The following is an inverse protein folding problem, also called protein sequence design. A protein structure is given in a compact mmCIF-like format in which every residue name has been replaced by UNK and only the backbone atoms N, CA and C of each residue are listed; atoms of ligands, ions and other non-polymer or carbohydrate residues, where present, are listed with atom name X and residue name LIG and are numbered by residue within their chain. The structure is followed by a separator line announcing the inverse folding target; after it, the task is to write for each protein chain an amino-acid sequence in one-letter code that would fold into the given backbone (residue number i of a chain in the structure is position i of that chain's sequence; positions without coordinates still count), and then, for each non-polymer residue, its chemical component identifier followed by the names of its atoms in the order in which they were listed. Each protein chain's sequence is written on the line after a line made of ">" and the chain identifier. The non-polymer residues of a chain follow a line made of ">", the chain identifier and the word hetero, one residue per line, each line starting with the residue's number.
data_IF_356454726507
#
_entry.id   IF_356454726507
#
_cell.length_a   1.000
_cell.length_b   1.000
_cell.length_c   1.000
_cell.angle_alpha   90.00
_cell.angle_beta   90.00
_cell.angle_gamma   90.00
#
_symmetry.space_group_name_H-M   'P 1'
#
loop_
_entity.id
_entity.type
_entity.pdbx_description
1 polymer ?
#
# COMPACT_ATOMS: atom_id res chain seq x y z
N UNK A 1 -0.40 27.87 11.36
CA UNK A 1 -0.67 27.36 10.44
C UNK A 1 0.64 26.05 10.40
N UNK A 2 0.43 24.66 10.47
CA UNK A 2 1.55 23.54 10.15
C UNK A 2 1.23 22.70 8.87
N UNK A 3 1.90 23.24 8.41
CA UNK A 3 1.95 21.92 6.91
C UNK A 3 2.25 20.61 6.85
N UNK A 4 1.43 19.59 6.76
CA UNK A 4 1.55 18.35 6.96
C UNK A 4 1.19 17.50 5.26
N UNK A 5 0.92 18.37 4.25
CA UNK A 5 0.71 18.06 2.95
C UNK A 5 2.21 17.36 2.52
N UNK A 6 1.78 15.99 1.53
CA UNK A 6 2.60 15.50 0.94
C UNK A 6 3.97 16.38 0.74
N UNK A 7 4.07 17.25 -0.10
CA UNK A 7 4.88 18.25 -0.45
C UNK A 7 5.54 19.09 0.24
N UNK A 8 5.02 19.18 1.48
CA UNK A 8 5.48 20.11 2.31
C UNK A 8 6.46 18.98 3.29
N UNK A 9 5.82 17.55 3.65
CA UNK A 9 6.87 16.76 4.14
C UNK A 9 8.06 15.99 3.26
N UNK A 10 7.87 16.11 1.92
CA UNK A 10 8.97 15.94 1.20
C UNK A 10 10.05 16.77 1.85
N UNK A 11 9.51 18.15 1.38
CA UNK A 11 10.52 19.28 1.45
C UNK A 11 11.24 19.23 2.65
N UNK A 12 10.63 18.86 3.75
CA UNK A 12 11.48 19.19 4.94
C UNK A 12 12.08 18.23 5.47
N UNK A 13 12.01 17.30 4.68
CA UNK A 13 12.69 16.01 4.71
C UNK A 13 14.50 15.72 3.68
N UNK A 14 14.38 16.99 3.23
CA UNK A 14 15.61 16.71 1.88
C UNK A 14 16.58 18.54 2.26
N UNK A 15 16.56 19.12 3.17
CA UNK A 15 17.00 20.31 3.22
C UNK A 15 17.97 20.56 2.27
N UNK A 16 19.02 19.45 2.29
CA UNK A 16 20.32 19.54 1.98
C UNK A 16 20.39 19.64 0.22
N UNK A 17 18.85 19.20 -0.13
CA UNK A 17 18.87 19.27 -1.71
C UNK A 17 18.81 20.50 -1.91
N UNK A 18 18.03 21.43 -1.27
CA UNK A 18 16.98 22.45 -0.87
C UNK A 18 18.01 24.29 -0.95
N UNK A 19 17.66 25.05 -1.29
CA UNK A 19 18.23 26.49 -1.09
C UNK A 19 17.54 27.14 -0.18
N UNK A 20 18.26 27.85 0.70
CA UNK A 20 17.74 28.47 1.70
C UNK A 20 16.41 28.53 1.91
N UNK A 21 15.82 29.56 0.94
CA UNK A 21 14.63 30.01 0.72
C UNK A 21 13.74 29.29 0.49
N UNK A 22 14.16 27.76 -0.24
CA UNK A 22 13.03 26.63 -0.64
C UNK A 22 12.65 25.63 0.81
N UNK A 23 13.72 25.89 1.96
CA UNK A 23 13.77 25.21 3.28
C UNK A 23 12.42 25.56 4.07
N UNK A 24 11.43 24.45 4.27
CA UNK A 24 10.81 24.71 5.91
C UNK A 24 10.98 24.20 6.86
N UNK A 25 10.48 24.41 7.80
CA UNK A 25 10.49 23.17 9.02
C UNK A 25 9.25 22.24 8.73
N UNK A 26 10.07 20.86 9.72
CA UNK A 26 8.88 20.00 9.89
C UNK A 26 8.32 20.16 10.96
N UNK A 27 6.82 20.24 10.08
CA UNK A 27 5.33 20.07 11.03
C UNK A 27 5.43 19.45 11.63
N UNK A 28 4.98 18.26 11.33
CA UNK A 28 4.88 16.68 11.38
C UNK A 28 6.02 16.17 12.90
N UNK A 29 7.06 16.73 12.80
CA UNK A 29 8.10 15.95 13.68
C UNK A 29 7.42 17.18 15.11
N UNK A 30 7.27 18.42 14.77
CA UNK A 30 7.06 19.65 15.73
C UNK A 30 5.15 19.34 16.71
N UNK A 31 3.89 18.09 15.37
CA UNK A 31 2.90 18.34 15.98
C UNK A 31 3.34 17.15 16.10
N UNK A 32 3.96 15.93 16.46
CA UNK A 32 4.03 14.92 17.19
C UNK A 32 4.57 15.14 18.57
N UNK A 33 5.92 16.11 18.82
CA UNK A 33 6.07 16.81 20.39
C UNK A 33 4.65 17.40 20.50
N UNK A 34 3.93 18.48 20.35
CA UNK A 34 3.15 18.94 20.74
C UNK A 34 1.74 18.06 21.60
N UNK A 35 2.14 16.83 20.86
CA UNK A 35 0.60 15.64 20.78
C UNK A 35 1.27 15.03 22.24
N UNK A 36 2.48 15.24 23.07
CA UNK A 36 2.98 14.60 23.93
C UNK A 36 2.92 16.06 24.75
N UNK A 37 2.34 17.12 24.85
CA UNK A 37 2.24 18.30 26.00
C UNK A 37 0.56 18.23 26.46
N UNK A 38 0.18 18.68 27.48
CA UNK A 38 -1.33 19.00 27.85
C UNK A 38 -1.62 20.47 27.15
N UNK A 39 -0.38 20.74 26.53
CA UNK A 39 -1.36 22.14 25.97
C UNK A 39 -2.40 21.87 24.21
N UNK A 40 -1.61 20.76 23.86
CA UNK A 40 -1.91 20.24 22.63
C UNK A 40 -3.60 20.35 22.11
N UNK A 41 -3.66 20.83 21.22
CA UNK A 41 -4.94 21.42 20.72
C UNK A 41 -4.45 21.15 19.00
N UNK A 42 -5.08 20.17 18.18
CA UNK A 42 -4.75 20.14 17.13
C UNK A 42 -6.63 19.69 15.81
N UNK A 43 -6.65 20.37 15.94
CA UNK A 43 -8.19 20.24 14.26
C UNK A 43 -7.19 19.43 12.91
N UNK A 44 -6.97 18.33 13.89
CA UNK A 44 -6.24 17.31 12.04
C UNK A 44 -7.75 17.31 11.22
N UNK A 45 -7.31 17.62 10.01
CA UNK A 45 -8.03 17.65 8.58
C UNK A 45 -7.84 16.16 8.00
N UNK A 46 -8.59 15.02 6.95
CA UNK A 46 -8.03 14.14 5.94
C UNK A 46 -6.54 14.90 5.63
N UNK A 47 -5.39 13.69 5.59
CA UNK A 47 -4.54 14.10 4.22
C UNK A 47 -4.26 12.66 3.63
N UNK A 48 -2.67 12.77 2.37
CA UNK A 48 -2.67 11.77 1.74
C UNK A 48 -1.73 10.89 2.76
N UNK A 49 -2.27 9.68 2.76
CA UNK A 49 -1.08 8.43 2.69
C UNK A 49 -0.67 7.93 1.65
N UNK A 50 0.77 8.14 1.12
CA UNK A 50 0.90 8.18 -0.43
C UNK A 50 1.29 6.81 -0.73
N UNK A 51 1.14 6.39 -1.63
CA UNK A 51 1.55 5.23 -2.75
C UNK A 51 2.68 5.76 -3.16
N UNK A 52 3.36 4.64 -3.56
CA UNK A 52 4.71 5.24 -4.33
C UNK A 52 4.32 6.27 -5.71
N UNK A 53 3.67 5.60 -6.40
CA UNK A 53 2.82 6.72 -7.78
C UNK A 53 2.49 8.04 -7.22
N UNK A 54 2.01 8.10 -6.27
CA UNK A 54 2.12 9.77 -5.62
C UNK A 54 2.80 10.41 -5.24
N UNK A 55 3.78 9.50 -4.84
CA UNK A 55 5.07 10.23 -4.24
C UNK A 55 5.85 10.64 -5.12
N UNK A 56 6.13 9.35 -6.23
CA UNK A 56 6.77 10.15 -7.33
C UNK A 56 5.83 10.92 -8.33
N UNK A 57 5.03 11.27 -8.51
CA UNK A 57 4.26 12.32 -8.86
C UNK A 57 4.13 13.78 -8.45
N UNK A 58 4.71 13.83 -6.65
CA UNK A 58 4.53 15.26 -5.96
C UNK A 58 5.92 15.12 -6.17
N UNK A 59 7.33 14.15 -6.24
CA UNK A 59 8.91 14.55 -6.62
C UNK A 59 8.96 15.38 -7.80
N UNK A 60 8.30 14.31 -8.96
CA UNK A 60 8.04 15.22 -10.42
C UNK A 60 7.35 16.86 -10.48
N UNK A 61 6.37 17.23 -9.43
CA UNK A 61 5.71 18.19 -9.22
C UNK A 61 6.62 18.71 -9.19
N UNK A 62 7.62 18.98 -7.63
CA UNK A 62 8.48 20.10 -6.75
C UNK A 62 9.71 19.91 -7.44
N UNK A 63 10.34 18.92 -8.19
CA UNK A 63 11.31 19.13 -9.27
C UNK A 63 10.94 20.11 -10.67
N UNK A 64 10.08 20.41 -11.26
CA UNK A 64 9.52 20.95 -12.14
C UNK A 64 9.47 22.26 -11.42
N UNK A 65 8.58 22.64 -10.26
CA UNK A 65 9.20 23.80 -9.77
C UNK A 65 10.68 24.42 -9.26
N UNK A 66 11.67 23.68 -9.52
CA UNK A 66 13.22 24.16 -9.29
C UNK A 66 13.41 23.77 -7.66
N UNK A 67 12.69 22.81 -7.02
CA UNK A 67 13.54 21.75 -5.92
C UNK A 67 14.24 20.88 -6.59
N UNK A 68 15.16 20.83 -6.44
CA UNK A 68 16.54 19.82 -6.41
C UNK A 68 16.34 18.59 -5.62
N UNK A 69 15.36 18.32 -5.57
CA UNK A 69 15.15 16.68 -4.99
C UNK A 69 15.50 15.80 -5.70
N UNK A 70 16.61 14.60 -5.37
CA UNK A 70 16.40 13.28 -5.60
C UNK A 70 15.32 12.55 -6.17
N UNK A 71 15.17 11.74 -7.05
CA UNK A 71 14.28 10.72 -7.56
C UNK A 71 13.85 9.69 -6.49
N UNK A 72 12.92 8.99 -6.20
CA UNK A 72 12.84 7.56 -5.76
C UNK A 72 13.44 6.83 -6.23
N UNK A 73 14.36 5.81 -6.02
CA UNK A 73 15.00 4.74 -5.96
C UNK A 73 13.97 3.07 -5.87
N UNK A 74 13.73 2.95 -6.74
CA UNK A 74 13.14 1.63 -6.27
C UNK A 74 13.59 0.16 -6.25
N UNK A 75 15.20 0.21 -6.50
CA UNK A 75 16.08 -0.68 -6.43
C UNK A 75 17.12 0.27 -6.08
N UNK A 76 17.61 0.25 -4.90
CA UNK A 76 18.71 1.28 -4.51
C UNK A 76 19.86 0.29 -4.25
N UNK A 77 21.06 0.63 -5.33
CA UNK A 77 21.88 -0.16 -5.34
C UNK A 77 23.32 0.31 -4.81
N UNK A 78 23.65 1.92 -4.51
CA UNK A 78 24.43 2.85 -3.33
C UNK A 78 23.60 3.05 -2.36
N UNK A 79 25.09 3.31 -1.53
CA UNK A 79 24.72 3.50 -0.14
C UNK A 79 23.70 5.13 -0.36
N UNK A 80 23.82 5.97 -0.98
CA UNK A 80 23.18 6.97 -1.09
C UNK A 80 21.53 6.69 -1.66
N UNK A 81 21.41 5.79 -2.74
CA UNK A 81 20.18 6.04 -2.72
C UNK A 81 19.14 5.07 -1.70
N UNK A 82 19.83 4.03 -1.12
CA UNK A 82 19.73 3.41 -0.38
C UNK A 82 18.93 4.60 1.02
N UNK A 83 19.79 5.65 1.62
CA UNK A 83 19.85 6.68 2.43
C UNK A 83 18.10 7.31 2.10
N UNK A 84 18.86 7.88 0.50
CA UNK A 84 17.21 8.60 -0.16
C UNK A 84 16.12 8.01 0.16
N UNK A 85 16.34 6.13 -0.58
CA UNK A 85 15.03 5.63 -0.44
C UNK A 85 14.14 5.47 1.29
N UNK A 86 15.35 5.12 2.37
CA UNK A 86 14.71 5.29 3.50
C UNK A 86 14.23 6.72 4.02
N UNK A 87 14.34 7.56 3.54
CA UNK A 87 14.19 8.94 4.19
C UNK A 87 12.74 8.80 2.87
N UNK A 88 12.65 8.76 2.33
CA UNK A 88 11.15 8.46 1.28
C UNK A 88 9.98 7.24 2.12
N UNK A 89 10.83 6.66 1.99
CA UNK A 89 9.91 5.61 2.88
C UNK A 89 9.69 5.68 4.43
N UNK A 90 9.83 6.71 4.94
CA UNK A 90 9.38 7.42 6.01
C UNK A 90 8.31 8.28 5.92
N UNK A 91 8.36 9.10 4.91
CA UNK A 91 6.97 9.66 3.79
C UNK A 91 5.52 9.33 3.55
N UNK A 92 6.12 8.58 2.94
CA UNK A 92 5.33 7.43 2.17
C UNK A 92 4.09 6.59 3.26
N UNK A 93 2.96 6.27 2.75
CA UNK A 93 1.82 5.67 3.33
C UNK A 93 1.53 6.31 4.19
N UNK A 94 1.05 5.97 5.79
CA UNK A 94 0.35 6.12 6.87
C UNK A 94 1.41 6.93 7.64
N UNK A 95 2.28 8.17 7.12
CA UNK A 95 2.77 8.86 8.20
C UNK A 95 2.56 9.55 9.23
N UNK A 96 1.19 10.22 9.10
CA UNK A 96 0.52 11.10 9.86
C UNK A 96 0.23 10.56 11.29
N UNK A 97 -0.87 9.65 11.21
CA UNK A 97 -1.91 9.28 11.97
C UNK A 97 -1.12 8.92 12.99
N UNK A 98 0.27 7.82 12.99
CA UNK A 98 1.15 7.55 14.08
C UNK A 98 1.50 8.46 15.31
N UNK A 99 1.96 9.12 14.51
CA UNK A 99 2.75 10.35 15.01
C UNK A 99 2.02 11.05 16.19
N UNK A 100 0.46 11.22 15.42
CA UNK A 100 -0.32 12.19 16.10
C UNK A 100 -1.69 11.42 17.35
N UNK A 101 -1.78 10.18 17.32
CA UNK A 101 -2.16 9.55 17.89
C UNK A 101 -1.78 9.25 18.85
N UNK A 102 -1.88 9.77 20.17
CA UNK A 102 -0.98 9.64 21.44
C UNK A 102 -2.04 9.55 22.24
N UNK A 103 -3.21 8.79 21.41
CA UNK A 103 -4.67 8.83 22.19
C UNK A 103 -4.96 8.02 21.98
N UNK A 104 -6.76 7.19 22.79
CA UNK A 104 -7.59 6.27 21.88
C UNK A 104 -8.69 7.24 20.85
N UNK A 105 -9.26 6.58 19.90
CA UNK A 105 -10.30 7.29 19.32
C UNK A 105 -11.98 7.05 19.93
N UNK A 106 -12.76 8.27 20.20
CA UNK A 106 -14.13 8.14 20.48
C UNK A 106 -14.60 9.07 18.77
N UNK A 107 -15.26 8.18 18.08
CA UNK A 107 -15.75 7.92 16.81
C UNK A 107 -16.91 8.07 17.08
N UNK A 108 -18.05 8.85 16.96
CA UNK A 108 -19.26 8.55 16.42
C UNK A 108 -19.85 10.25 15.58
N UNK A 109 -21.72 9.83 15.19
CA UNK A 109 -21.64 11.06 14.34
C UNK A 109 -22.61 11.72 15.42
N UNK A 110 -22.59 12.99 15.22
CA UNK A 110 -23.58 14.16 16.01
C UNK A 110 -24.88 14.13 15.74
N UNK A 111 -25.50 14.11 16.71
CA UNK A 111 -27.30 13.81 16.79
C UNK A 111 -27.49 14.94 15.74
N UNK A 112 -26.95 16.18 15.50
CA UNK A 112 -27.41 17.08 14.60
C UNK A 112 -27.63 16.30 13.17
N UNK A 113 -25.99 15.42 12.60
CA UNK A 113 -26.12 14.98 11.27
C UNK A 113 -27.06 13.85 11.52
N UNK A 114 -27.08 13.16 12.32
CA UNK A 114 -28.31 11.77 12.40
C UNK A 114 -29.29 12.32 12.19
N UNK A 115 -29.75 13.55 13.35
CA UNK A 115 -31.18 14.09 12.47
C UNK A 115 -31.76 14.45 11.30
N UNK A 116 -30.64 15.02 10.39
CA UNK A 116 -30.55 15.72 9.15
C UNK A 116 -30.61 14.23 8.29
N UNK A 117 -29.80 13.47 8.48
CA UNK A 117 -30.00 11.74 7.58
C UNK A 117 -31.09 11.05 7.78
N UNK A 118 -32.03 11.34 8.89
CA UNK A 118 -33.09 10.39 8.63
C UNK A 118 -34.21 11.64 8.11
N UNK A 119 -34.15 13.11 7.93
CA UNK A 119 -35.02 13.76 7.44
C UNK A 119 -35.04 14.00 5.61
N UNK A 120 -33.06 13.51 5.66
CA UNK A 120 -32.90 13.49 4.15
C UNK A 120 -32.04 12.28 3.49
N UNK A 121 -33.15 11.32 4.05
CA UNK A 121 -32.21 9.73 3.75
C UNK A 121 -31.89 9.74 2.32
N UNK A 122 -30.23 9.55 2.52
CA UNK A 122 -29.27 9.12 1.12
C UNK A 122 -30.40 7.88 0.77
N UNK A 123 -29.80 7.46 -0.84
CA UNK A 123 -30.19 6.65 -1.77
C UNK A 123 -29.07 5.33 -1.13
N UNK A 124 -30.05 4.29 -0.96
CA UNK A 124 -29.83 2.81 -0.67
C UNK A 124 -30.04 1.95 -1.45
N UNK A 125 -28.93 1.42 -1.99
CA UNK A 125 -29.25 0.14 -3.51
C UNK A 125 -30.32 -0.74 -2.60
N UNK A 126 -31.40 -1.02 -3.57
CA UNK A 126 -31.92 -2.49 -2.92
C UNK A 126 -31.01 -3.86 -2.50
N UNK A 127 -31.64 -4.41 -1.79
CA UNK A 127 -30.91 -5.91 -1.81
C UNK A 127 -31.91 -7.05 -2.04
N UNK A 128 -31.48 -8.12 -2.34
CA UNK A 128 -32.38 -9.17 -3.25
C UNK A 128 -31.63 -10.27 -2.54
N UNK A 129 -32.36 -11.32 -2.17
CA UNK A 129 -32.23 -12.58 -1.56
C UNK A 129 -31.43 -13.49 -2.55
N UNK A 130 -31.26 -13.15 -4.01
CA UNK A 130 -31.00 -13.68 -4.94
C UNK A 130 -29.64 -13.36 -5.14
N UNK A 131 -28.73 -12.29 -4.64
CA UNK A 131 -27.58 -11.81 -4.40
C UNK A 131 -26.61 -12.61 -4.37
N UNK A 132 -25.50 -12.87 -5.35
CA UNK A 132 -24.42 -14.29 -5.17
C UNK A 132 -23.00 -13.03 -4.98
N UNK A 133 -23.40 -11.98 -4.74
CA UNK A 133 -21.96 -11.20 -3.62
C UNK A 133 -21.91 -11.66 -2.10
N UNK A 134 -20.26 -12.17 -2.25
CA UNK A 134 -19.62 -12.87 -1.15
C UNK A 134 -18.72 -12.26 -0.38
N UNK A 135 -18.27 -12.35 0.40
CA UNK A 135 -16.64 -12.25 0.46
C UNK A 135 -16.26 -13.47 0.55
N UNK A 136 -14.71 -13.97 -0.05
CA UNK A 136 -13.94 -14.96 -0.16
C UNK A 136 -12.43 -14.56 0.85
N UNK A 137 -12.31 -15.31 1.83
CA UNK A 137 -11.21 -15.70 2.93
C UNK A 137 -10.89 -16.52 2.63
N UNK A 138 -9.34 -16.76 2.87
CA UNK A 138 -8.19 -17.69 3.26
C UNK A 138 -8.81 -18.46 4.42
N UNK A 139 -8.94 -19.88 4.52
CA UNK A 139 -9.60 -20.80 5.38
C UNK A 139 -8.49 -21.11 6.32
N UNK A 140 -7.23 -20.94 6.25
CA UNK A 140 -6.28 -21.14 6.95
C UNK A 140 -4.95 -20.83 6.75
N UNK A 141 -3.24 -20.57 7.08
CA UNK A 141 -2.24 -20.17 6.32
C UNK A 141 -2.29 -18.48 5.96
N UNK A 142 -2.75 -17.63 6.65
CA UNK A 142 -3.27 -16.64 6.97
C UNK A 142 -2.54 -15.95 7.96
N UNK A 143 -2.81 -14.61 7.88
CA UNK A 143 -2.21 -14.23 9.55
C UNK A 143 -3.04 -14.17 10.31
N UNK A 144 -4.00 -14.95 10.48
CA UNK A 144 -5.50 -15.56 11.45
C UNK A 144 -5.02 -16.28 11.86
N UNK A 145 -4.70 -17.25 11.24
CA UNK A 145 -4.41 -18.63 10.98
C UNK A 145 -3.07 -19.35 11.79
N UNK A 146 -2.31 -18.43 11.97
CA UNK A 146 -0.83 -18.15 12.14
C UNK A 146 -0.51 -17.75 13.01
N UNK A 147 -1.51 -16.93 13.96
CA UNK A 147 -1.13 -15.64 15.31
C UNK A 147 -0.88 -16.44 16.59
N UNK A 148 0.57 -15.78 17.00
CA UNK A 148 0.58 -16.58 18.48
C UNK A 148 1.23 -14.86 19.17
N UNK A 149 0.62 -14.62 20.22
CA UNK A 149 0.22 -13.91 21.06
C UNK A 149 1.25 -14.37 22.40
N UNK A 150 2.02 -13.12 22.70
CA UNK A 150 2.44 -13.47 24.87
C UNK A 150 2.35 -11.70 25.00
N UNK A 151 2.20 -11.61 26.48
CA UNK A 151 2.33 -10.56 27.32
C UNK A 151 3.77 -10.90 27.90
N UNK A 152 4.64 -9.59 28.23
CA UNK A 152 5.94 -9.54 28.40
C UNK A 152 6.28 -9.54 29.98
N UNK A 153 7.29 -9.98 30.62
CA UNK A 153 6.96 -9.86 32.27
C UNK A 153 8.70 -9.37 32.38
N UNK A 154 8.44 -8.34 32.79
CA UNK A 154 9.26 -7.41 32.95
C UNK A 154 10.40 -6.74 31.56
N UNK A 155 10.53 -5.65 32.18
CA UNK A 155 11.08 -4.87 30.56
C UNK A 155 12.38 -5.19 29.92
N UNK A 156 12.24 -5.58 29.05
CA UNK A 156 13.45 -6.64 28.08
C UNK A 156 13.93 -5.88 26.84
N UNK A 157 14.65 -6.73 26.05
CA UNK A 157 15.20 -6.32 24.29
C UNK A 157 14.88 -7.36 23.76
N UNK A 158 14.57 -7.56 22.85
CA UNK A 158 13.82 -8.72 21.92
C UNK A 158 14.69 -7.93 20.39
N UNK A 159 15.22 -9.18 19.53
CA UNK A 159 15.66 -9.08 18.21
C UNK A 159 14.73 -10.30 17.44
N UNK A 160 14.64 -9.98 15.76
CA UNK A 160 13.97 -10.65 14.71
C UNK A 160 15.18 -11.61 14.14
N UNK A 161 15.33 -12.55 14.36
CA UNK A 161 16.20 -13.39 13.37
C UNK A 161 15.69 -14.47 12.42
N UNK A 162 15.80 -14.74 11.26
CA UNK A 162 15.53 -15.54 10.30
C UNK A 162 17.19 -16.61 10.61
N UNK A 163 16.20 -17.97 11.00
CA UNK A 163 17.44 -19.45 11.16
C UNK A 163 17.29 -19.78 9.86
N UNK A 164 17.99 -19.91 9.10
CA UNK A 164 17.85 -21.60 7.87
C UNK A 164 17.94 -22.45 8.12
N UNK A 165 17.55 -23.23 7.19
CA UNK A 165 17.47 -24.42 6.86
C UNK A 165 18.91 -25.13 7.26
N UNK A 166 19.86 -24.56 7.01
CA UNK A 166 21.05 -24.71 6.94
C UNK A 166 21.92 -24.48 7.73
N UNK A 167 21.36 -23.79 8.77
CA UNK A 167 21.67 -23.11 10.43
C UNK A 167 22.41 -21.97 10.17
N UNK A 168 22.34 -21.25 8.59
CA UNK A 168 22.81 -19.78 8.87
C UNK A 168 21.49 -18.98 9.20
N UNK A 169 22.44 -17.93 10.03
CA UNK A 169 21.38 -17.08 10.63
C UNK A 169 21.07 -15.88 10.20
N UNK A 170 20.49 -15.39 9.64
CA UNK A 170 20.17 -13.93 8.83
C UNK A 170 19.64 -12.49 10.25
N UNK A 171 20.04 -11.96 10.62
CA UNK A 171 19.19 -10.56 11.39
C UNK A 171 17.94 -9.88 10.26
N UNK A 172 16.65 -10.05 11.00
CA UNK A 172 15.76 -9.45 10.27
C UNK A 172 15.48 -7.70 10.65
N UNK A 173 15.22 -7.79 12.09
CA UNK A 173 15.72 -6.51 12.85
C UNK A 173 16.39 -6.57 14.29
N UNK A 174 17.44 -5.74 14.21
CA UNK A 174 18.04 -5.88 15.25
C UNK A 174 17.57 -5.29 16.72
N UNK A 175 18.68 -5.67 17.65
CA UNK A 175 17.82 -5.41 19.05
C UNK A 175 16.65 -4.57 19.64
N UNK A 176 15.33 -4.75 19.47
CA UNK A 176 14.62 -3.31 20.49
C UNK A 176 14.12 -3.31 21.65
N UNK A 177 14.02 -2.67 22.32
CA UNK A 177 12.92 -2.77 23.84
C UNK A 177 11.34 -3.35 23.60
N UNK A 178 10.91 -3.86 24.81
CA UNK A 178 9.53 -3.80 24.88
C UNK A 178 9.38 -3.80 26.59
N UNK A 179 8.27 -2.97 26.77
CA UNK A 179 8.09 -2.95 28.22
C UNK A 179 7.72 -3.93 28.73
N UNK A 180 7.60 -3.65 30.34
CA UNK A 180 6.71 -5.22 31.48
C UNK A 180 5.01 -4.24 30.79
N UNK A 181 4.48 -6.14 30.68
CA UNK A 181 2.89 -5.49 30.42
C UNK A 181 2.78 -5.58 28.74
N UNK A 182 4.02 -5.43 27.99
CA UNK A 182 3.71 -5.31 26.76
C UNK A 182 2.92 -6.57 26.06
N UNK A 183 2.04 -6.03 25.11
CA UNK A 183 1.79 -7.24 24.19
C UNK A 183 2.38 -7.60 22.81
N UNK A 184 3.11 -8.68 22.53
CA UNK A 184 3.49 -8.76 21.15
C UNK A 184 3.20 -10.00 20.60
N UNK A 185 2.75 -9.72 19.76
CA UNK A 185 2.29 -10.68 18.23
C UNK A 185 3.55 -11.00 17.15
N UNK A 186 3.06 -12.31 16.69
CA UNK A 186 3.92 -12.78 15.20
C UNK A 186 2.63 -13.32 14.45
N UNK A 187 2.48 -13.55 13.21
CA UNK A 187 1.82 -14.73 12.43
C UNK A 187 2.71 -14.26 11.17
N UNK A 188 2.14 -14.90 9.90
CA UNK A 188 2.81 -15.50 8.62
C UNK A 188 1.69 -15.79 7.28
N UNK A 189 1.55 -14.95 7.20
CA UNK A 189 1.12 -15.45 5.44
C UNK A 189 1.47 -16.58 4.57
N UNK A 190 1.52 -17.50 4.37
CA UNK A 190 1.78 -18.07 3.70
C UNK A 190 1.81 -18.45 2.22
N UNK A 191 2.55 -17.99 1.41
CA UNK A 191 2.90 -17.54 -0.23
C UNK A 191 2.45 -18.15 -0.96
N UNK A 192 2.52 -19.58 -0.61
CA UNK A 192 1.87 -20.71 -1.48
C UNK A 192 0.55 -21.17 -1.52
N UNK A 193 0.30 -21.29 0.11
CA UNK A 193 -1.70 -21.00 0.22
C UNK A 193 -2.40 -19.67 -0.69
N UNK A 194 -1.64 -18.56 -0.32
CA UNK A 194 -1.92 -17.38 -0.57
C UNK A 194 -2.48 -17.46 -1.96
N UNK A 195 -1.98 -17.88 -2.89
CA UNK A 195 -1.62 -17.89 -4.59
C UNK A 195 -2.94 -19.06 -5.02
N UNK A 196 -2.68 -20.56 -4.19
CA UNK A 196 -3.46 -21.37 -4.61
C UNK A 196 -5.20 -20.85 -4.08
N UNK A 197 -4.91 -20.22 -2.96
CA UNK A 197 -6.92 -18.75 -2.62
C UNK A 197 -7.00 -18.47 -4.27
N UNK A 198 -6.10 -17.38 -4.16
CA UNK A 198 -5.98 -16.80 -6.02
C UNK A 198 -6.93 -17.11 -6.72
N UNK A 199 -5.66 -18.64 -7.47
CA UNK A 199 -6.32 -19.50 -8.11
C UNK A 199 -7.62 -20.18 -8.13
N UNK A 200 -7.90 -20.34 -7.15
CA UNK A 200 -9.05 -20.96 -7.15
C UNK A 200 -10.42 -20.03 -7.35
N UNK A 201 -10.46 -18.75 -6.39
CA UNK A 201 -11.36 -17.82 -6.07
C UNK A 201 -11.75 -16.83 -8.21
N UNK A 202 -10.36 -17.22 -8.61
CA UNK A 202 -10.27 -16.57 -9.94
C UNK A 202 -11.31 -17.23 -10.58
N UNK A 203 -11.45 -18.91 -10.42
CA UNK A 203 -11.85 -19.63 -11.08
C UNK A 203 -13.69 -19.58 -10.42
N UNK A 204 -13.55 -20.07 -9.44
CA UNK A 204 -14.74 -19.91 -8.86
C UNK A 204 -15.51 -18.61 -9.05
N UNK A 205 -15.23 -17.20 -9.36
CA UNK A 205 -16.06 -16.32 -10.02
C UNK A 205 -16.21 -16.17 -11.36
N UNK A 206 -15.56 -16.94 -11.96
CA UNK A 206 -15.69 -17.13 -13.18
C UNK A 206 -17.02 -17.97 -13.90
N UNK A 207 -16.65 -19.21 -12.56
CA UNK A 207 -17.86 -20.43 -12.90
C UNK A 207 -19.22 -19.81 -12.69
N UNK A 208 -19.19 -19.02 -11.15
CA UNK A 208 -20.61 -18.37 -10.84
C UNK A 208 -20.77 -17.31 -11.35
N UNK A 209 -20.40 -16.74 -12.64
CA UNK A 209 -20.41 -15.43 -13.45
C UNK A 209 -20.66 -14.20 -12.58
N UNK A 210 -19.71 -13.75 -11.68
CA UNK A 210 -19.57 -12.77 -10.92
C UNK A 210 -18.59 -11.76 -11.14
N UNK A 211 -18.46 -10.32 -10.38
CA UNK A 211 -17.22 -10.06 -11.08
C UNK A 211 -16.15 -10.00 -10.06
N UNK A 212 -14.98 -10.15 -10.22
CA UNK A 212 -14.00 -10.96 -9.18
C UNK A 212 -13.82 -8.68 -8.39
N UNK A 213 -13.40 -8.96 -7.81
CA UNK A 213 -12.82 -7.86 -6.59
C UNK A 213 -11.98 -8.04 -5.38
N UNK A 214 -11.18 -7.39 -5.24
CA UNK A 214 -9.72 -7.70 -4.72
C UNK A 214 -9.73 -6.27 -3.42
N UNK A 215 -10.14 -6.69 -2.54
CA UNK A 215 -10.46 -5.24 -1.09
C UNK A 215 -9.20 -5.46 -0.22
N UNK A 216 -8.53 -4.46 -0.21
CA UNK A 216 -6.91 -4.14 0.42
C UNK A 216 -6.74 -2.99 1.15
N UNK A 217 -5.41 -2.82 2.13
CA UNK A 217 -5.42 -1.40 2.49
C UNK A 217 -3.97 -0.97 2.32
N UNK A 218 -3.38 -1.31 1.15
CA UNK A 218 -1.95 -0.78 0.30
C UNK A 218 -1.36 0.14 0.73
N UNK A 219 -2.05 1.55 1.16
CA UNK A 219 -1.45 2.17 1.42
C UNK A 219 -0.93 2.79 3.11
N UNK A 220 -1.88 2.10 3.88
CA UNK A 220 -1.73 1.75 5.19
C UNK A 220 -0.95 0.81 5.68
N UNK A 221 -0.74 -0.36 5.21
CA UNK A 221 -0.17 -1.42 5.22
C UNK A 221 0.92 -1.56 3.94
N UNK A 222 1.88 -0.34 4.36
CA UNK A 222 2.78 -0.28 3.12
C UNK A 222 3.18 -1.16 2.83
N UNK A 223 3.45 -2.51 3.20
CA UNK A 223 4.65 -3.65 3.29
C UNK A 223 3.58 -4.65 2.90
N UNK A 224 2.94 -5.05 3.76
CA UNK A 224 2.18 -6.53 3.45
C UNK A 224 1.25 -6.28 1.73
N UNK A 225 0.61 -5.62 2.21
CA UNK A 225 -0.77 -5.74 1.12
C UNK A 225 -0.33 -5.29 -0.06
N UNK A 226 0.69 -5.01 -0.79
CA UNK A 226 1.60 -4.26 -1.83
C UNK A 226 1.52 -5.57 -2.55
N UNK A 227 2.48 -6.17 -1.54
CA UNK A 227 2.49 -8.00 -1.76
C UNK A 227 1.90 -8.87 -2.06
N UNK A 228 0.90 -8.60 -1.67
CA UNK A 228 -0.10 -9.45 -1.74
C UNK A 228 -1.45 -9.66 -2.99
N UNK A 229 -0.99 -7.93 -3.04
CA UNK A 229 -1.67 -7.78 -4.25
C UNK A 229 -1.46 -7.59 -5.36
N UNK A 230 0.01 -7.73 -5.66
CA UNK A 230 0.94 -7.92 -6.57
C UNK A 230 1.33 -9.66 -7.01
N UNK A 231 0.45 -10.56 -5.82
CA UNK A 231 0.50 -12.21 -6.23
C UNK A 231 -1.20 -12.42 -7.26
N UNK A 232 -2.18 -11.61 -6.45
CA UNK A 232 -3.16 -10.87 -7.11
C UNK A 232 -3.14 -10.85 -8.66
N UNK A 233 -2.42 -9.85 -8.69
CA UNK A 233 -2.04 -9.29 -10.68
C UNK A 233 -1.16 -10.75 -11.03
N UNK A 234 0.07 -11.13 -10.08
CA UNK A 234 0.50 -12.10 -11.16
C UNK A 234 -0.73 -13.22 -11.40
N UNK A 235 -1.17 -13.81 -10.49
CA UNK A 235 -2.09 -14.70 -10.98
C UNK A 235 -3.53 -14.42 -11.93
N UNK A 236 -4.10 -13.44 -11.80
CA UNK A 236 -4.74 -12.93 -12.81
C UNK A 236 -4.23 -13.30 -14.09
N UNK A 237 -3.25 -12.26 -14.16
CA UNK A 237 -2.48 -12.30 -15.51
C UNK A 237 -1.49 -12.89 -16.21
N UNK A 238 -1.66 -14.71 -15.36
CA UNK A 238 -0.33 -15.33 -15.55
C UNK A 238 0.32 -15.46 -16.89
N UNK A 239 -0.46 -15.99 -17.53
CA UNK A 239 -0.18 -16.59 -19.18
C UNK A 239 1.31 -15.02 -19.60
N UNK A 240 0.50 -13.83 -19.74
CA UNK A 240 1.15 -13.02 -19.85
C UNK A 240 2.51 -12.81 -19.13
N UNK A 241 2.71 -13.05 -17.71
CA UNK A 241 3.94 -13.13 -17.20
C UNK A 241 4.72 -14.12 -17.58
N UNK A 242 3.84 -15.44 -17.92
CA UNK A 242 4.88 -16.61 -17.96
C UNK A 242 5.52 -16.07 -19.53
N UNK A 243 4.53 -15.77 -20.13
CA UNK A 243 5.62 -15.25 -21.62
C UNK A 243 6.24 -13.92 -21.61
N UNK A 244 5.96 -12.77 -20.58
CA UNK A 244 7.11 -11.77 -21.18
C UNK A 244 7.59 -11.39 -19.49
N UNK A 245 7.82 -12.05 -19.03
CA UNK A 245 8.29 -12.37 -17.53
C UNK A 245 9.87 -11.44 -17.35
N UNK A 246 10.79 -12.42 -18.58
CA UNK A 246 12.00 -11.73 -18.46
C UNK A 246 12.14 -10.28 -19.04
N UNK A 247 11.29 -9.92 -19.93
CA UNK A 247 11.22 -8.79 -19.94
C UNK A 247 10.80 -7.63 -19.56
N UNK A 248 9.50 -8.63 -18.94
CA UNK A 248 9.53 -7.53 -17.73
C UNK A 248 10.07 -6.89 -16.43
N UNK A 249 11.35 -8.06 -16.76
CA UNK A 249 12.33 -7.95 -15.17
C UNK A 249 13.14 -6.69 -15.44
N UNK A 250 13.90 -7.12 -17.32
CA UNK A 250 14.79 -5.98 -17.60
C UNK A 250 13.86 -4.21 -17.71
N UNK A 251 12.50 -4.25 -17.89
CA UNK A 251 12.18 -3.11 -17.89
C UNK A 251 11.91 -3.00 -16.46
N UNK A 252 12.30 -3.25 -14.85
CA UNK A 252 12.02 -3.27 -13.96
C UNK A 252 10.36 -2.68 -13.89
N UNK A 253 9.57 -3.45 -14.09
CA UNK A 253 8.29 -4.08 -14.10
C UNK A 253 7.77 -4.29 -12.32
N UNK A 254 7.58 -3.08 -11.41
CA UNK A 254 6.56 -3.73 -10.11
C UNK A 254 5.40 -4.03 -9.62
N UNK A 255 4.92 -5.69 -10.23
CA UNK A 255 3.70 -5.74 -10.36
C UNK A 255 2.82 -5.07 -8.31
N UNK A 256 3.84 -5.29 -7.68
CA UNK A 256 3.12 -4.70 -6.49
C UNK A 256 2.60 -3.18 -6.72
N UNK A 257 2.89 -2.68 -7.58
CA UNK A 257 2.40 -1.40 -8.35
C UNK A 257 1.01 -1.48 -8.97
N UNK A 258 0.71 -2.43 -9.32
CA UNK A 258 -0.52 -3.13 -10.20
C UNK A 258 -0.12 -3.32 -12.02
N UNK A 259 -1.29 -3.54 -12.99
CA UNK A 259 -1.11 -3.80 -13.60
C UNK A 259 -0.86 -2.38 -14.56
N UNK A 260 -1.19 -1.23 -14.16
CA UNK A 260 -0.39 0.25 -14.47
C UNK A 260 1.08 0.46 -14.66
N UNK A 261 1.68 -0.42 -13.73
CA UNK A 261 3.21 -0.50 -13.62
C UNK A 261 3.80 -1.14 -15.30
N UNK A 262 2.80 -2.23 -15.29
CA UNK A 262 3.43 -2.90 -17.36
C UNK A 262 2.96 -1.99 -17.70
N UNK A 263 1.91 -1.28 -17.49
CA UNK A 263 1.13 -0.15 -19.32
C UNK A 263 2.36 0.82 -19.15
N UNK A 264 2.75 1.45 -17.94
CA UNK A 264 3.65 2.41 -17.71
C UNK A 264 5.04 2.24 -18.33
N UNK A 265 5.15 0.85 -18.47
CA UNK A 265 6.87 0.32 -18.47
C UNK A 265 6.98 0.34 -19.86
N UNK A 266 5.71 -0.43 -20.64
CA UNK A 266 5.84 -0.85 -21.99
C UNK A 266 5.91 0.03 -23.23
N UNK A 267 5.58 1.78 -22.53
CA UNK A 267 5.64 2.52 -23.04
C UNK A 267 7.11 3.25 -23.97
N UNK A 268 7.78 2.28 -23.42
CA UNK A 268 9.71 2.83 -23.77
C UNK A 268 9.82 1.48 -24.55
N UNK A 269 9.05 0.52 -25.13
CA UNK A 269 9.19 -0.24 -26.09
C UNK A 269 8.73 0.19 -27.44
N UNK A 270 9.20 -0.40 -28.63
CA UNK A 270 8.85 -0.51 -29.68
C UNK A 270 7.51 -0.38 -30.22
N UNK A 271 6.77 0.09 -30.85
CA UNK A 271 5.08 0.11 -31.09
C UNK A 271 4.53 -2.11 -31.01
N UNK A 272 5.19 -1.74 -31.90
CA UNK A 272 5.11 -3.64 -32.71
C UNK A 272 5.33 -4.55 -30.82
N UNK A 273 6.28 -4.47 -30.42
CA UNK A 273 6.02 -4.95 -29.15
C UNK A 273 4.79 -5.04 -28.51
N UNK A 274 4.75 -3.18 -28.31
CA UNK A 274 4.04 -2.87 -27.45
C UNK A 274 2.54 -3.16 -27.31
N UNK A 275 2.01 -3.24 -28.47
CA UNK A 275 0.57 -3.83 -28.73
C UNK A 275 0.80 -5.02 -28.71
N UNK A 276 1.56 -6.03 -29.04
CA UNK A 276 1.77 -7.17 -28.86
C UNK A 276 1.36 -7.47 -27.41
N UNK A 277 2.03 -7.06 -26.58
CA UNK A 277 1.78 -7.07 -24.85
C UNK A 277 0.12 -6.75 -24.75
N UNK A 278 -0.43 -5.63 -25.00
CA UNK A 278 -1.26 -5.10 -24.83
C UNK A 278 -2.83 -6.29 -25.28
N UNK A 279 -2.02 -6.44 -26.57
CA UNK A 279 -3.05 -7.87 -27.15
C UNK A 279 -3.28 -8.88 -26.03
N UNK A 280 -1.98 -9.52 -25.64
CA UNK A 280 -2.01 -10.40 -24.71
C UNK A 280 -2.96 -10.37 -23.56
N UNK A 281 -2.70 -8.89 -22.84
CA UNK A 281 -3.50 -8.84 -21.68
C UNK A 281 -5.50 -8.73 -22.43
N UNK A 282 -5.32 -7.99 -23.21
CA UNK A 282 -6.55 -8.35 -23.91
C UNK A 282 -7.78 -9.50 -23.80
N UNK A 283 -6.61 -10.82 -23.95
CA UNK A 283 -6.54 -11.75 -24.27
C UNK A 283 -7.42 -12.47 -22.95
N UNK A 284 -6.11 -12.18 -21.85
CA UNK A 284 -6.85 -12.48 -20.82
C UNK A 284 -7.87 -12.05 -19.90
N UNK A 285 -8.82 -10.62 -20.65
CA UNK A 285 -9.59 -10.34 -19.93
C UNK A 285 -11.14 -11.12 -20.40
N UNK A 286 -10.40 -12.12 -21.85
CA UNK A 286 -11.69 -12.85 -22.43
C UNK A 286 -11.60 -14.40 -21.91
N UNK A 287 -10.73 -14.98 -21.03
CA UNK A 287 -10.72 -15.30 -20.57
C UNK A 287 -10.87 -16.02 -18.70
N UNK A 288 -10.70 -14.79 -18.62
CA UNK A 288 -10.66 -14.56 -17.04
C UNK A 288 -12.20 -14.20 -17.02
N UNK A 289 -12.24 -13.91 -14.67
CA UNK A 289 -13.77 -13.44 -15.32
C UNK A 289 -13.63 -11.95 -14.68
N UNK A 290 -15.12 -11.32 -15.32
CA UNK A 290 -15.06 -9.79 -15.62
C UNK A 290 -14.68 -9.11 -13.95
N UNK A 291 -13.47 -7.79 -14.08
CA UNK A 291 -13.29 -7.36 -13.13
C UNK A 291 -14.16 -6.22 -12.56
N UNK A 292 -13.95 -5.76 -11.08
CA UNK A 292 -14.65 -5.04 -10.69
C UNK A 292 -13.80 -4.09 -11.32
N UNK A 293 -14.41 -2.62 -11.45
CA UNK A 293 -13.65 -1.58 -12.60
C UNK A 293 -13.92 -0.45 -11.32
N UNK A 294 -12.84 0.58 -11.27
CA UNK A 294 -12.82 2.08 -10.53
C UNK A 294 -12.89 2.85 -11.42
N UNK A 295 -12.73 2.48 -12.94
CA UNK A 295 -13.39 3.77 -13.50
C UNK A 295 -13.14 3.02 -15.37
N UNK A 296 -14.78 2.84 -15.79
CA UNK A 296 -14.90 1.67 -16.67
C UNK A 296 -14.85 2.55 -17.72
N UNK A 297 -14.96 3.65 -18.28
CA UNK A 297 -14.55 4.91 -19.47
C UNK A 297 -13.63 4.77 -19.72
N UNK A 298 -12.65 4.35 -18.69
CA UNK A 298 -10.85 4.91 -18.95
C UNK A 298 -10.24 3.39 -18.99
N UNK A 299 -11.48 2.26 -18.70
CA UNK A 299 -10.81 0.88 -18.52
C UNK A 299 -9.92 0.44 -17.26
N UNK A 300 -9.93 1.69 -16.26
CA UNK A 300 -9.56 1.07 -15.18
C UNK A 300 -10.05 0.16 -14.34
N UNK A 301 -9.30 -0.70 -14.13
CA UNK A 301 -9.65 -2.19 -13.20
C UNK A 301 -8.91 -1.90 -11.65
N UNK A 302 -9.97 -3.12 -10.80
CA UNK A 302 -9.60 -2.96 -9.69
C UNK A 302 -8.06 -3.19 -9.55
N UNK A 303 -7.25 -4.02 -10.42
CA UNK A 303 -5.77 -4.36 -10.44
C UNK A 303 -5.06 -3.17 -10.49
N UNK A 304 -5.68 -2.31 -11.54
CA UNK A 304 -4.65 -1.03 -12.05
C UNK A 304 -3.42 -0.41 -11.07
N UNK A 305 -3.81 -0.30 -9.98
CA UNK A 305 -3.36 0.41 -8.82
C UNK A 305 -3.81 0.13 -7.45
N UNK A 306 -2.83 -0.38 -6.47
CA UNK A 306 -3.26 -1.02 -5.45
C UNK A 306 -4.09 -0.39 -4.74
N UNK A 307 -4.21 1.62 -4.58
CA UNK A 307 -4.54 2.46 -3.52
C UNK A 307 -5.80 3.07 -3.90
N UNK A 308 -6.37 3.02 -5.49
CA UNK A 308 -7.75 3.12 -5.95
C UNK A 308 -8.79 2.13 -4.87
#
# INVERSE_FOLDING_TARGET
>A
TRDISLAGRIIANFPEHLKEEQRIGDALTELGELAQTPEANIIKLPNISASVPQLKAAIKELQAKGYDLPNYPEEPSTYEEKAIKAAYDKIKGSAVNPVLREGNSDRRAPTSVKNYAKKNPHSMGAWSSESKSHVASMSDNDFFGSEKSTTISGATEVKIEFVGNDGTVKELKPAFPLLDKEVIDTSVMKKKALVEFFEKEIAEAKAQDVLLSLHMKATMMKVSDPVIFGHAVKVYYKDVFDKYGKLFEELGVDVNNGIGDVYSKIESLPEAQKAEIEAAIQAVYQTQPELAMVDSDRGITNLHVPSD
#
